data_IF_332775846780
#
_entry.id   IF_332775846780
#
_cell.length_a   1.000
_cell.length_b   1.000
_cell.length_c   1.000
_cell.angle_alpha   90.00
_cell.angle_beta   90.00
_cell.angle_gamma   90.00
#
_symmetry.space_group_name_H-M   'P 1'
#
loop_
_entity.id
_entity.type
_entity.pdbx_description
1 polymer ?
#
# COMPACT_ATOMS: atom_id res chain seq x y z
N UNK A 1 3.92 -7.11 17.09
CA UNK A 1 3.05 -6.14 16.49
C UNK A 1 1.76 -7.22 16.04
N UNK A 2 0.53 -5.99 16.58
CA UNK A 2 -0.90 -7.05 16.57
C UNK A 2 -1.07 -7.34 15.07
N UNK A 3 -1.44 -8.53 14.99
CA UNK A 3 -2.10 -8.94 13.25
C UNK A 3 -3.53 -9.34 13.60
N UNK A 4 -3.84 -9.44 12.28
CA UNK A 4 -5.19 -10.25 12.56
C UNK A 4 -5.40 -11.65 12.04
N UNK A 5 -6.47 -12.42 12.99
CA UNK A 5 -6.38 -13.46 12.94
C UNK A 5 -7.64 -13.93 11.71
N UNK A 6 -8.25 -13.52 11.24
CA UNK A 6 -9.18 -13.61 10.28
C UNK A 6 -9.32 -11.99 9.58
N UNK A 7 -10.44 -12.78 8.06
CA UNK A 7 -10.81 -11.49 7.27
C UNK A 7 -11.99 -10.69 8.11
N UNK A 8 -12.80 -11.28 8.90
CA UNK A 8 -13.71 -10.59 9.75
C UNK A 8 -12.81 -9.64 10.58
N UNK A 9 -11.97 -9.90 10.99
CA UNK A 9 -10.69 -9.60 12.08
C UNK A 9 -10.44 -7.99 11.58
N UNK A 10 -10.55 -8.17 10.57
CA UNK A 10 -9.71 -7.12 9.92
C UNK A 10 -10.85 -5.71 9.12
N UNK A 11 -11.96 -6.85 8.78
CA UNK A 11 -12.90 -5.65 7.91
C UNK A 11 -13.62 -4.96 9.44
N UNK A 12 -13.96 -5.77 10.91
CA UNK A 12 -14.59 -4.96 11.74
C UNK A 12 -13.60 -4.22 12.33
N UNK A 13 -12.36 -4.23 12.58
CA UNK A 13 -11.48 -3.06 12.68
C UNK A 13 -11.62 -2.13 11.99
N UNK A 14 -11.59 -2.08 10.43
CA UNK A 14 -11.38 -0.92 9.88
C UNK A 14 -12.44 -0.71 9.28
N UNK A 15 -14.37 -0.89 9.57
CA UNK A 15 -15.23 -0.40 9.16
C UNK A 15 -15.02 1.14 9.09
N UNK A 16 -14.36 1.73 10.17
CA UNK A 16 -14.43 3.23 10.40
C UNK A 16 -13.27 3.87 9.49
N UNK A 17 -12.12 2.98 8.95
CA UNK A 17 -10.68 3.58 8.60
C UNK A 17 -10.94 3.71 6.83
N UNK A 18 -11.77 2.23 6.65
CA UNK A 18 -11.78 2.51 5.16
C UNK A 18 -13.12 1.41 4.54
N UNK A 19 -13.48 1.83 3.53
CA UNK A 19 -14.84 0.37 3.14
C UNK A 19 -14.35 0.21 1.74
N UNK A 20 -14.75 -1.20 1.04
CA UNK A 20 -14.62 -1.96 -0.16
C UNK A 20 -15.99 -2.13 -0.60
N UNK A 21 -16.26 -1.08 -1.41
CA UNK A 21 -17.36 -1.41 -2.34
C UNK A 21 -17.28 -1.46 -3.76
N UNK A 22 -17.86 -2.89 -4.09
CA UNK A 22 -18.02 -3.41 -5.35
C UNK A 22 -16.49 -3.42 -6.06
N UNK A 23 -15.38 -3.79 -5.18
CA UNK A 23 -14.16 -4.40 -5.39
C UNK A 23 -12.72 -2.70 -5.54
N UNK A 24 -13.51 -1.47 -5.62
CA UNK A 24 -12.80 -0.30 -5.19
C UNK A 24 -13.32 -0.17 -3.44
N UNK A 25 -11.64 0.78 -3.02
CA UNK A 25 -11.39 0.94 -1.69
C UNK A 25 -12.13 2.14 -1.85
N UNK A 26 -12.44 2.69 -0.67
CA UNK A 26 -12.81 3.90 0.16
C UNK A 26 -12.32 4.80 0.90
N UNK A 27 -11.39 5.22 0.67
CA UNK A 27 -11.07 5.45 2.40
C UNK A 27 -11.90 6.59 3.28
N UNK A 28 -12.18 6.04 4.50
CA UNK A 28 -13.10 7.37 5.22
C UNK A 28 -12.32 8.20 6.21
N UNK A 29 -11.46 7.56 6.16
CA UNK A 29 -10.45 8.38 7.55
C UNK A 29 -8.95 8.83 7.23
N UNK A 30 -8.40 9.27 6.71
CA UNK A 30 -7.12 9.10 5.65
C UNK A 30 -5.83 9.19 6.88
N UNK A 31 -5.81 9.89 8.10
CA UNK A 31 -5.29 10.40 9.12
C UNK A 31 -5.04 8.86 10.16
N UNK A 32 -6.29 8.25 10.31
CA UNK A 32 -6.01 7.19 10.62
C UNK A 32 -5.51 5.63 10.00
N UNK A 33 -5.39 5.89 9.11
CA UNK A 33 -5.13 4.71 7.57
C UNK A 33 -3.65 5.38 7.57
N UNK A 34 -3.28 6.65 7.55
CA UNK A 34 -2.01 6.47 7.07
C UNK A 34 -1.02 6.19 8.76
N UNK A 35 -1.58 6.47 9.48
CA UNK A 35 -0.71 6.69 10.89
C UNK A 35 -1.07 5.03 12.05
N UNK A 36 -2.08 4.42 11.57
CA UNK A 36 -2.21 3.17 12.43
C UNK A 36 -2.19 1.73 11.63
N UNK A 37 -3.89 2.11 10.85
CA UNK A 37 -3.98 1.04 9.71
C UNK A 37 -2.98 0.32 8.78
N UNK A 38 -1.91 1.44 8.32
CA UNK A 38 -1.11 1.23 7.10
C UNK A 38 -0.31 -0.17 8.13
N UNK A 39 0.49 0.20 9.43
CA UNK A 39 1.30 -0.28 9.89
C UNK A 39 0.52 -2.14 10.18
N UNK A 40 -0.77 -2.30 10.24
CA UNK A 40 -1.06 -3.49 10.40
C UNK A 40 -1.35 -4.36 9.16
N UNK A 41 -1.53 -3.45 8.15
CA UNK A 41 -1.94 -4.02 6.34
C UNK A 41 -0.57 -4.28 5.95
N UNK A 42 0.57 -3.81 6.16
CA UNK A 42 1.76 -4.61 5.86
C UNK A 42 2.02 -5.85 6.39
N UNK A 43 1.72 -5.54 7.88
CA UNK A 43 2.48 -6.63 8.85
C UNK A 43 1.61 -8.29 8.30
N UNK A 44 0.41 -7.92 8.38
CA UNK A 44 -0.32 -8.92 7.81
C UNK A 44 -0.34 -9.45 6.13
N UNK A 45 0.10 -8.19 5.45
CA UNK A 45 0.34 -8.54 4.18
C UNK A 45 1.76 -9.95 3.99
N UNK A 46 2.31 -9.51 4.94
CA UNK A 46 3.78 -10.20 4.54
C UNK A 46 3.59 -11.50 5.74
N UNK A 47 2.97 -11.76 6.90
CA UNK A 47 3.29 -12.84 7.56
C UNK A 47 2.28 -13.07 8.14
N UNK A 48 0.99 -12.80 7.68
CA UNK A 48 -0.41 -13.83 7.84
C UNK A 48 -0.41 -14.75 7.86
N UNK A 49 -0.83 -15.92 8.61
CA UNK A 49 -0.78 -17.56 8.22
C UNK A 49 -2.59 -17.63 7.45
N UNK A 50 -3.33 -16.61 7.35
CA UNK A 50 -4.64 -17.04 6.70
C UNK A 50 -4.15 -16.43 5.68
N UNK A 51 -4.38 -16.69 4.17
CA UNK A 51 -4.23 -16.72 2.73
C UNK A 51 -5.05 -15.42 2.54
N UNK A 52 -6.25 -15.77 2.96
CA UNK A 52 -7.52 -14.43 2.80
C UNK A 52 -7.44 -13.24 3.12
N UNK A 53 -7.00 -12.81 4.48
CA UNK A 53 -6.29 -11.87 5.62
C UNK A 53 -5.12 -11.22 4.53
N UNK A 54 -4.11 -12.02 4.53
CA UNK A 54 -3.01 -11.23 3.17
C UNK A 54 -3.08 -10.78 2.02
N UNK A 55 -4.19 -11.97 1.12
CA UNK A 55 -4.57 -10.97 0.18
C UNK A 55 -5.26 -9.49 -0.27
N UNK A 56 -6.39 -9.47 1.40
CA UNK A 56 -6.94 -8.60 1.05
C UNK A 56 -6.24 -7.63 1.68
N UNK A 57 -5.40 -7.65 2.53
CA UNK A 57 -3.69 -6.70 3.17
C UNK A 57 -3.46 -5.84 2.02
N UNK A 58 -3.02 -7.20 1.26
CA UNK A 58 -2.24 -6.79 -0.26
C UNK A 58 -2.74 -5.49 -1.27
N UNK A 59 -3.89 -6.00 -1.33
CA UNK A 59 -5.08 -5.73 -2.25
C UNK A 59 -5.19 -4.62 -1.80
N UNK A 60 -6.12 -4.07 -0.41
CA UNK A 60 -6.08 -2.77 0.17
C UNK A 60 -4.90 -1.70 -0.05
N UNK A 61 -3.46 -2.28 0.27
CA UNK A 61 -2.66 -1.45 0.65
C UNK A 61 -2.21 -0.70 -1.29
N UNK A 62 -2.51 -1.81 -2.33
CA UNK A 62 -2.08 -1.39 -3.63
C UNK A 62 -3.37 -0.20 -4.16
N UNK A 63 -4.94 -1.07 -3.70
CA UNK A 63 -5.77 0.55 -3.93
C UNK A 63 -5.68 1.72 -3.34
N UNK A 64 -5.06 1.82 -1.84
CA UNK A 64 -4.25 3.09 -1.44
C UNK A 64 -3.74 3.70 -2.08
N UNK A 65 -2.36 3.14 -2.36
CA UNK A 65 -1.49 3.78 -3.61
C UNK A 65 -2.16 4.34 -4.39
N UNK A 66 -3.09 3.92 -5.09
CA UNK A 66 -3.44 4.67 -6.25
C UNK A 66 -4.62 6.06 -5.86
N UNK A 67 -5.01 6.07 -4.85
CA UNK A 67 -5.97 7.16 -4.37
C UNK A 67 -4.96 7.74 -3.73
N UNK A 68 -3.88 7.68 -2.60
CA UNK A 68 -3.02 8.36 -1.74
C UNK A 68 -2.17 9.06 -2.32
N UNK A 69 -1.74 8.90 -3.94
CA UNK A 69 -1.00 9.73 -4.51
C UNK A 69 0.40 9.26 -4.46
N UNK A 70 0.58 7.45 -4.31
CA UNK A 70 1.59 6.93 -3.89
C UNK A 70 1.17 5.65 -5.36
N UNK A 71 1.18 6.32 -5.80
CA UNK A 71 1.11 4.81 -7.17
C UNK A 71 2.09 3.98 -7.67
N UNK A 72 2.27 2.84 -8.06
CA UNK A 72 3.63 1.87 -8.82
C UNK A 72 3.64 3.19 -9.85
N UNK A 73 4.91 4.01 -10.21
CA UNK A 73 5.40 4.70 -11.41
C UNK A 73 6.60 4.22 -11.97
N UNK A 74 6.89 4.44 -13.01
CA UNK A 74 8.30 3.94 -13.74
C UNK A 74 9.57 4.57 -13.29
N UNK A 75 10.48 4.67 -13.42
CA UNK A 75 11.92 5.35 -13.45
C UNK A 75 12.21 5.70 -14.75
N UNK A 76 11.14 5.73 -15.66
CA UNK A 76 12.31 5.94 -16.73
C UNK A 76 12.84 7.65 -17.11
N UNK A 77 11.94 8.18 -16.16
CA UNK A 77 12.41 9.76 -16.43
C UNK A 77 13.55 10.16 -15.87
N UNK A 78 13.66 9.51 -15.12
CA UNK A 78 15.25 9.65 -14.08
C UNK A 78 15.99 8.93 -14.69
N UNK A 79 15.77 7.64 -15.63
CA UNK A 79 16.81 7.44 -16.39
C UNK A 79 17.23 8.86 -17.89
N UNK A 80 15.99 8.92 -18.21
CA UNK A 80 15.80 10.54 -19.48
C UNK A 80 16.81 11.40 -18.64
N UNK A 81 16.71 12.05 -17.54
CA UNK A 81 17.31 12.92 -17.07
C UNK A 81 18.47 12.85 -16.58
N UNK A 82 18.95 11.78 -16.57
CA UNK A 82 20.46 11.24 -15.79
C UNK A 82 21.38 10.74 -17.48
N UNK A 83 20.71 10.76 -18.59
CA UNK A 83 21.61 10.31 -19.46
C UNK A 83 21.60 12.34 -20.25
N UNK A 84 20.87 13.34 -19.45
CA UNK A 84 20.99 14.66 -19.92
C UNK A 84 21.86 15.47 -19.04
N UNK A 85 22.41 14.83 -18.12
CA UNK A 85 23.19 15.29 -16.52
C UNK A 85 21.97 16.39 -15.63
N UNK A 86 20.93 16.21 -15.55
CA UNK A 86 19.70 16.92 -15.27
C UNK A 86 19.42 15.83 -13.67
N UNK A 87 20.03 15.11 -13.69
CA UNK A 87 20.14 13.95 -12.22
C UNK A 87 21.00 13.46 -11.61
N UNK A 88 22.50 14.00 -11.09
CA UNK A 88 23.39 13.10 -10.71
C UNK A 88 23.60 12.94 -8.98
N UNK A 89 24.44 12.62 -8.43
CA UNK A 89 24.66 12.31 -6.68
C UNK A 89 23.94 11.24 -6.59
N UNK A 90 22.86 10.17 -7.37
CA UNK A 90 22.00 8.93 -7.21
C UNK A 90 22.83 7.79 -7.55
N UNK A 91 22.60 6.85 -6.44
CA UNK A 91 22.16 5.57 -6.90
C UNK A 91 21.14 5.17 -7.70
N UNK A 92 21.20 4.87 -8.92
CA UNK A 92 19.73 4.23 -9.59
C UNK A 92 19.38 2.62 -8.85
N UNK A 93 18.42 2.65 -7.90
CA UNK A 93 18.67 1.17 -7.60
C UNK A 93 17.99 0.45 -8.69
N UNK A 94 17.93 -0.58 -8.95
CA UNK A 94 17.43 -1.58 -10.46
C UNK A 94 15.95 -2.04 -9.86
N UNK A 95 14.82 -1.45 -9.72
CA UNK A 95 13.82 -2.07 -9.84
C UNK A 95 13.04 -1.21 -11.17
N UNK A 96 13.43 -2.35 -12.41
CA UNK A 96 12.17 -1.45 -13.42
C UNK A 96 10.66 -2.47 -13.55
N UNK A 97 10.03 -2.25 -13.19
CA UNK A 97 8.51 -2.38 -13.09
C UNK A 97 8.01 -2.44 -14.52
#
# INVERSE_FOLDING_TARGET
MESWNSIEELKNTCVSVFDIKDDELVILDERRFRNDTINKLIWNAVFSSDETTKKTSQRVIWNASQQLGCPSASIHDFYIARAYDKWEGMTIPAINL
#
